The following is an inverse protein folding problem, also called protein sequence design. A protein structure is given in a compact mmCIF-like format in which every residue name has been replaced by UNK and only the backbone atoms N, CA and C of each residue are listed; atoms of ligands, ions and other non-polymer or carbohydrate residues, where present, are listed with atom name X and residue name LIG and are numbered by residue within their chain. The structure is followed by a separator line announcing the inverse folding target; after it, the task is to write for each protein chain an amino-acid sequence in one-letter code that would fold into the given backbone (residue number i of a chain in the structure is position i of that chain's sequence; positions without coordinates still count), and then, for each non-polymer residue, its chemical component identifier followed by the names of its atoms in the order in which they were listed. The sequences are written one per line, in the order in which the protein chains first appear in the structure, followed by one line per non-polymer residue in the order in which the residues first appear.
data_IF_205174688049
#
_entry.id   IF_205174688049
#
_cell.length_a   1.000
_cell.length_b   1.000
_cell.length_c   1.000
_cell.angle_alpha   90.00
_cell.angle_beta   90.00
_cell.angle_gamma   90.00
#
_symmetry.space_group_name_H-M   'P 1'
#
loop_
_entity.id
_entity.type
_entity.pdbx_description
1 polymer ?
#
# COMPACT_ATOMS: atom_id res chain seq x y z
N UNK A 1 22.77 -60.55 10.69
CA UNK A 1 21.63 -60.23 11.75
C UNK A 1 20.37 -59.16 11.23
N UNK A 2 19.57 -59.43 10.84
CA UNK A 2 18.61 -58.80 9.71
C UNK A 2 17.78 -58.30 10.54
N UNK A 3 17.49 -56.70 10.82
CA UNK A 3 16.18 -56.35 10.86
C UNK A 3 16.15 -54.65 10.13
N UNK A 4 15.49 -54.70 8.51
CA UNK A 4 14.69 -53.44 7.97
C UNK A 4 13.90 -52.94 8.83
N UNK A 5 13.57 -51.50 9.71
CA UNK A 5 12.22 -50.89 9.93
C UNK A 5 12.06 -50.01 8.67
N UNK A 6 10.99 -50.08 7.98
CA UNK A 6 10.13 -48.97 7.33
C UNK A 6 9.10 -48.68 7.74
N UNK A 7 9.16 -47.15 8.00
CA UNK A 7 7.57 -47.30 8.26
C UNK A 7 7.01 -46.58 7.05
N UNK A 8 5.97 -46.86 6.34
CA UNK A 8 5.04 -46.58 5.68
C UNK A 8 3.56 -45.62 6.65
N UNK A 9 3.54 -44.32 6.46
CA UNK A 9 2.78 -43.81 7.38
C UNK A 9 1.59 -42.53 6.48
N UNK A 10 0.51 -43.60 6.23
CA UNK A 10 -0.99 -42.68 6.10
C UNK A 10 -0.81 -41.38 4.75
N UNK A 11 -0.96 -41.41 3.76
CA UNK A 11 -2.22 -40.74 3.19
C UNK A 11 -3.31 -40.04 3.53
N UNK A 12 -3.61 -38.91 3.46
CA UNK A 12 -4.99 -38.29 3.93
C UNK A 12 -5.08 -37.28 2.95
N UNK A 13 -5.58 -37.50 1.40
CA UNK A 13 -6.30 -36.22 0.34
C UNK A 13 -7.35 -35.96 0.40
N UNK A 14 -7.36 -34.40 1.40
CA UNK A 14 -8.71 -33.37 1.26
C UNK A 14 -8.96 -32.86 0.07
N UNK A 15 -9.16 -33.15 -0.77
CA UNK A 15 -10.26 -31.86 -2.23
C UNK A 15 -11.58 -31.15 -1.82
N UNK A 16 -10.59 -30.04 -1.63
CA UNK A 16 -12.24 -29.00 -1.30
C UNK A 16 -12.08 -28.35 -2.99
N UNK A 17 -13.30 -28.78 -3.47
CA UNK A 17 -13.59 -27.21 -4.42
C UNK A 17 -14.90 -26.55 -3.80
N UNK A 18 -14.77 -25.38 -3.92
CA UNK A 18 -15.28 -24.24 -3.70
C UNK A 18 -15.76 -23.57 -5.16
N UNK A 19 -16.89 -23.55 -5.55
CA UNK A 19 -17.20 -22.98 -7.09
C UNK A 19 -17.67 -21.72 -6.58
N UNK A 20 -17.33 -20.67 -7.05
CA UNK A 20 -17.41 -19.26 -6.78
C UNK A 20 -18.46 -19.10 -7.75
N UNK A 21 -19.72 -18.67 -8.21
CA UNK A 21 -20.27 -18.20 -9.06
C UNK A 21 -20.52 -16.99 -9.04
N UNK A 22 -19.61 -16.40 -10.12
CA UNK A 22 -19.43 -14.88 -10.53
C UNK A 22 -21.34 -14.69 -10.84
N UNK A 23 -21.90 -13.52 -10.50
CA UNK A 23 -22.92 -13.14 -10.63
C UNK A 23 -22.77 -11.92 -11.46
N UNK A 24 -22.62 -11.88 -12.53
CA UNK A 24 -22.50 -10.62 -13.81
C UNK A 24 -23.53 -9.81 -13.45
N UNK A 25 -23.67 -8.61 -12.88
CA UNK A 25 -24.67 -7.65 -12.86
C UNK A 25 -23.91 -6.61 -13.75
N UNK A 26 -24.72 -7.10 -14.96
CA UNK A 26 -24.66 -6.29 -15.96
C UNK A 26 -25.63 -5.02 -15.45
N UNK A 27 -25.31 -3.52 -15.23
CA UNK A 27 -26.33 -2.55 -15.58
C UNK A 27 -25.49 -1.23 -16.84
N UNK A 28 -25.89 -1.58 -17.59
CA UNK A 28 -26.68 -1.01 -18.70
C UNK A 28 -27.95 -0.28 -18.54
N UNK A 29 -27.68 1.13 -18.51
CA UNK A 29 -28.70 2.26 -19.06
C UNK A 29 -27.57 3.20 -18.38
N UNK A 30 -27.66 4.41 -19.52
CA UNK A 30 -28.73 5.31 -20.31
C UNK A 30 -28.83 6.68 -20.06
N UNK A 31 -28.38 7.47 -20.60
CA UNK A 31 -28.09 8.94 -20.09
C UNK A 31 -29.66 9.94 -20.13
N UNK A 32 -29.08 11.27 -19.39
CA UNK A 32 -29.67 12.27 -19.62
C UNK A 32 -29.29 13.09 -19.78
N UNK A 33 -29.46 13.54 -21.29
CA UNK A 33 -29.66 14.72 -21.86
C UNK A 33 -29.48 16.09 -20.87
N UNK A 34 -28.57 16.84 -20.39
CA UNK A 34 -28.60 18.09 -19.58
C UNK A 34 -27.48 18.60 -19.16
N UNK A 35 -26.50 19.25 -20.85
CA UNK A 35 -25.67 20.53 -20.31
C UNK A 35 -24.20 20.52 -19.12
N UNK A 36 -23.19 20.50 -19.52
CA UNK A 36 -22.38 20.59 -18.53
C UNK A 36 -22.08 22.94 -19.26
N UNK A 37 -22.26 23.29 -18.12
CA UNK A 37 -21.69 24.55 -17.47
C UNK A 37 -19.95 24.53 -18.11
N UNK A 38 -19.29 24.85 -18.89
CA UNK A 38 -18.15 25.28 -19.31
C UNK A 38 -17.44 25.38 -17.92
N UNK A 39 -17.14 25.03 -17.29
CA UNK A 39 -16.04 25.23 -15.95
C UNK A 39 -15.39 24.10 -15.95
N UNK A 40 -14.34 23.92 -16.75
CA UNK A 40 -13.04 23.07 -16.02
C UNK A 40 -12.69 22.56 -15.03
N UNK A 41 -13.08 21.38 -14.44
CA UNK A 41 -11.98 21.61 -13.53
C UNK A 41 -10.93 21.12 -13.22
N UNK A 42 -9.78 22.19 -13.28
CA UNK A 42 -8.81 22.11 -13.56
C UNK A 42 -8.19 20.13 -12.65
N UNK A 43 -7.94 19.55 -13.26
CA UNK A 43 -7.60 18.22 -12.59
C UNK A 43 -6.09 19.26 -12.62
N UNK A 44 -5.89 19.46 -11.54
CA UNK A 44 -4.51 19.42 -10.97
C UNK A 44 -4.36 17.77 -10.59
N UNK A 45 -2.84 17.29 -11.76
CA UNK A 45 -2.40 16.48 -11.69
C UNK A 45 -2.27 16.49 -9.86
N UNK A 46 -2.77 16.42 -8.38
CA UNK A 46 -2.74 16.09 -6.86
C UNK A 46 -1.27 15.01 -7.58
N UNK A 47 -0.43 15.66 -7.89
CA UNK A 47 1.12 14.37 -7.64
C UNK A 47 1.49 15.31 -6.63
N UNK A 48 1.35 14.24 -5.13
CA UNK A 48 1.85 14.41 -3.86
C UNK A 48 3.11 15.19 -4.18
N UNK A 49 3.16 16.27 -3.05
CA UNK A 49 4.68 16.69 -3.56
C UNK A 49 5.51 15.95 -2.17
N UNK A 50 6.75 15.66 -2.89
CA UNK A 50 7.76 14.80 -2.67
C UNK A 50 8.25 15.15 -0.65
N UNK A 51 7.97 14.21 -0.30
CA UNK A 51 7.82 14.24 1.81
C UNK A 51 9.13 15.34 1.64
N UNK A 52 9.70 15.81 2.26
CA UNK A 52 10.74 16.47 3.29
C UNK A 52 11.63 15.17 3.61
N UNK A 53 12.82 15.46 3.77
CA UNK A 53 13.97 14.48 4.14
C UNK A 53 14.04 14.77 5.62
N UNK A 54 14.14 13.56 6.17
CA UNK A 54 14.50 13.14 7.46
C UNK A 54 16.05 13.02 8.00
N UNK A 55 16.12 13.44 9.62
CA UNK A 55 17.79 12.86 9.64
C UNK A 55 17.37 11.61 10.38
N UNK A 56 18.57 10.36 10.29
CA UNK A 56 18.11 9.60 10.85
C UNK A 56 18.92 9.38 11.87
N UNK A 57 18.61 9.07 13.28
CA UNK A 57 19.54 9.57 14.32
C UNK A 57 20.69 7.91 14.76
N UNK A 58 21.87 8.83 15.35
CA UNK A 58 23.03 8.05 16.03
C UNK A 58 22.70 6.93 17.18
N UNK A 59 21.66 6.20 16.09
CA UNK A 59 21.88 4.70 17.37
C UNK A 59 22.59 3.70 16.56
N UNK A 60 22.78 2.06 16.95
CA UNK A 60 23.54 1.33 16.63
C UNK A 60 22.72 0.60 15.33
N UNK A 61 21.55 0.54 15.09
CA UNK A 61 20.71 0.52 13.48
C UNK A 61 20.58 1.77 13.16
N UNK A 62 20.76 2.79 13.76
CA UNK A 62 20.75 4.19 12.77
C UNK A 62 21.96 4.25 12.01
N UNK A 63 22.78 3.68 12.38
CA UNK A 63 23.80 3.64 11.78
C UNK A 63 23.95 2.62 10.66
N UNK A 64 23.59 1.29 11.24
CA UNK A 64 23.36 0.48 9.85
C UNK A 64 22.52 0.70 8.77
N UNK A 65 21.31 1.66 8.95
CA UNK A 65 20.72 2.15 8.38
C UNK A 65 21.03 3.07 7.42
N UNK A 66 21.80 4.37 8.18
CA UNK A 66 22.68 5.05 7.00
C UNK A 66 23.51 4.23 6.16
N UNK A 67 24.12 3.65 6.22
CA UNK A 67 25.30 2.73 5.39
C UNK A 67 24.72 1.97 4.53
N UNK A 68 23.25 1.60 5.12
CA UNK A 68 22.30 0.59 3.81
C UNK A 68 22.13 1.79 2.27
N UNK A 69 21.89 2.93 3.31
CA UNK A 69 21.07 3.65 2.07
C UNK A 69 22.43 4.81 1.79
N UNK A 70 23.45 4.72 2.00
CA UNK A 70 24.58 4.74 1.22
C UNK A 70 25.46 3.88 0.17
N UNK A 71 24.75 2.68 0.45
CA UNK A 71 25.18 1.63 -0.44
C UNK A 71 24.24 1.60 -1.70
N UNK A 72 22.81 1.76 -1.09
CA UNK A 72 21.97 1.87 -2.60
C UNK A 72 21.91 3.28 -3.19
N UNK A 73 22.58 4.46 -2.99
CA UNK A 73 22.53 5.29 -3.33
C UNK A 73 23.81 5.67 -4.45
N UNK A 74 24.84 4.82 -3.91
CA UNK A 74 26.16 4.71 -4.30
C UNK A 74 25.97 4.84 -6.20
N UNK A 75 26.86 5.67 -6.60
CA UNK A 75 27.10 5.92 -8.18
C UNK A 75 27.60 4.11 -9.05
N UNK A 76 27.91 3.20 -8.04
CA UNK A 76 28.13 1.87 -8.38
C UNK A 76 27.06 0.92 -8.14
N UNK A 77 27.00 -0.32 -8.61
CA UNK A 77 26.70 -1.15 -8.42
C UNK A 77 26.79 -2.09 -6.76
N UNK A 78 26.27 -2.59 -6.16
CA UNK A 78 26.09 -3.10 -4.24
C UNK A 78 27.01 -4.19 -4.81
N UNK A 79 28.35 -4.70 -4.01
CA UNK A 79 29.19 -5.82 -3.75
C UNK A 79 28.94 -6.46 -2.77
N UNK A 80 30.08 -7.65 -2.49
CA UNK A 80 29.96 -8.66 -1.14
C UNK A 80 31.14 -7.62 0.01
N UNK A 81 31.52 -6.52 -0.86
CA UNK A 81 32.37 -6.03 -0.02
C UNK A 81 31.96 -5.10 0.81
N UNK A 82 30.78 -4.54 0.46
CA UNK A 82 29.78 -3.17 0.97
C UNK A 82 29.23 -3.81 2.42
N UNK A 83 28.90 -5.61 2.42
CA UNK A 83 28.25 -6.42 3.48
C UNK A 83 29.25 -7.14 4.43
N UNK A 84 30.71 -6.93 4.14
CA UNK A 84 31.55 -8.00 4.82
C UNK A 84 31.33 -7.32 6.36
N UNK A 85 31.49 -8.23 7.01
CA UNK A 85 31.21 -8.28 8.46
C UNK A 85 30.15 -7.64 9.18
N UNK A 86 29.30 -6.97 8.55
CA UNK A 86 27.91 -6.57 8.91
C UNK A 86 26.91 -7.88 8.99
N UNK A 87 27.03 -8.84 8.43
CA UNK A 87 25.69 -9.78 8.28
C UNK A 87 25.83 -10.85 9.63
N UNK A 88 25.22 -11.12 10.22
CA UNK A 88 25.17 -12.18 11.00
C UNK A 88 25.24 -13.07 10.75
N UNK A 89 25.74 -14.31 11.42
CA UNK A 89 25.77 -15.80 11.01
C UNK A 89 24.26 -16.32 10.93
N UNK A 90 23.64 -15.60 11.55
CA UNK A 90 21.91 -16.24 11.11
C UNK A 90 21.54 -16.06 10.00
N UNK A 91 22.07 -14.07 9.60
CA UNK A 91 21.37 -13.84 8.25
C UNK A 91 22.39 -14.50 7.01
N UNK A 92 23.30 -14.61 7.08
CA UNK A 92 24.36 -15.42 6.27
C UNK A 92 23.89 -17.11 5.93
N UNK A 93 23.32 -17.43 6.77
CA UNK A 93 22.33 -19.21 6.47
C UNK A 93 21.65 -19.08 5.76
N UNK A 94 21.19 -17.82 5.39
CA UNK A 94 20.18 -18.02 4.23
C UNK A 94 20.40 -17.00 3.33
N UNK A 95 20.93 -15.61 3.33
CA UNK A 95 21.58 -14.66 2.39
C UNK A 95 22.82 -14.41 2.52
N UNK A 96 23.72 -14.90 1.74
CA UNK A 96 25.15 -14.33 1.57
C UNK A 96 25.83 -12.80 1.22
N UNK A 97 26.41 -12.74 1.29
CA UNK A 97 26.64 -11.11 1.20
C UNK A 97 26.83 -11.35 -0.52
N UNK A 98 27.01 -12.19 -1.47
CA UNK A 98 26.95 -11.72 -2.94
C UNK A 98 25.86 -11.78 -2.96
N UNK A 99 24.78 -12.63 -2.66
CA UNK A 99 23.31 -12.69 -2.72
C UNK A 99 22.45 -12.03 -2.48
N UNK A 100 22.96 -10.74 -1.14
CA UNK A 100 22.29 -9.47 -0.83
C UNK A 100 22.62 -8.30 -2.34
N UNK A 101 23.99 -8.18 -2.14
CA UNK A 101 24.15 -7.20 -3.39
C UNK A 101 23.32 -7.93 -4.73
N UNK A 102 23.37 -8.80 -5.38
CA UNK A 102 22.85 -9.21 -6.34
C UNK A 102 21.15 -8.67 -6.49
N UNK A 103 20.22 -9.04 -5.55
CA UNK A 103 19.16 -8.65 -4.70
C UNK A 103 18.61 -7.05 -5.12
N UNK A 104 19.75 -6.12 -4.08
CA UNK A 104 19.94 -4.96 -4.00
C UNK A 104 20.07 -4.61 -5.42
N UNK A 105 21.11 -4.89 -6.26
CA UNK A 105 21.25 -4.27 -7.62
C UNK A 105 20.30 -4.11 -8.40
N UNK A 106 19.29 -5.51 -8.55
CA UNK A 106 18.35 -6.42 -9.25
C UNK A 106 16.88 -5.11 -8.71
N UNK A 107 16.73 -5.26 -7.68
CA UNK A 107 14.85 -4.40 -7.11
C UNK A 107 15.12 -3.35 -6.60
N UNK A 108 16.19 -3.02 -5.84
CA UNK A 108 16.44 -1.54 -5.37
C UNK A 108 17.30 -0.85 -5.91
N UNK A 109 18.15 -0.70 -6.41
CA UNK A 109 19.51 0.41 -7.01
C UNK A 109 18.67 0.76 -8.58
N UNK A 110 17.50 -0.11 -9.03
CA UNK A 110 16.87 0.63 -10.12
C UNK A 110 15.59 1.89 -9.90
N UNK A 111 15.41 2.01 -8.13
CA UNK A 111 14.71 3.37 -7.45
C UNK A 111 15.62 4.38 -7.32
N UNK A 112 16.32 4.15 -7.04
CA UNK A 112 17.73 5.21 -6.97
C UNK A 112 17.60 6.26 -7.30
N UNK A 113 17.28 7.99 -6.92
CA UNK A 113 17.94 7.63 -5.41
C UNK A 113 16.93 7.98 -4.57
N UNK A 114 16.91 7.33 -3.37
CA UNK A 114 16.45 6.95 -2.52
C UNK A 114 16.44 7.78 -1.40
N UNK A 115 15.52 8.71 -0.84
CA UNK A 115 15.09 9.46 0.22
C UNK A 115 14.78 9.15 1.23
N UNK A 116 15.31 8.94 2.80
CA UNK A 116 14.62 8.58 3.70
C UNK A 116 13.52 9.98 4.06
N UNK A 117 12.37 9.75 4.03
CA UNK A 117 11.28 10.77 4.48
C UNK A 117 10.82 10.39 6.07
N UNK A 118 10.76 9.23 6.63
CA UNK A 118 9.91 8.60 8.00
C UNK A 118 10.92 7.73 8.50
N UNK A 119 11.29 7.77 9.77
CA UNK A 119 12.42 7.39 10.68
C UNK A 119 11.50 6.85 12.08
N UNK A 120 11.48 5.28 12.36
CA UNK A 120 10.82 4.89 13.39
C UNK A 120 11.84 3.72 13.80
N UNK A 121 12.87 4.09 14.63
CA UNK A 121 13.59 3.00 15.46
C UNK A 121 14.04 3.18 16.87
N UNK A 122 14.42 2.49 17.53
CA UNK A 122 15.25 1.97 18.60
C UNK A 122 16.55 1.61 18.51
N UNK A 123 17.59 0.99 19.43
CA UNK A 123 18.70 0.77 19.31
C UNK A 123 19.11 -0.29 18.46
N UNK A 124 18.02 -1.29 18.11
CA UNK A 124 18.15 -2.83 17.38
C UNK A 124 17.55 -3.03 16.73
N UNK A 125 16.10 -2.34 16.29
CA UNK A 125 15.19 -2.37 15.02
C UNK A 125 15.25 -0.58 14.44
N UNK A 126 14.68 -1.24 13.21
CA UNK A 126 14.61 -0.05 12.64
C UNK A 126 13.49 -0.06 11.22
N UNK A 127 12.64 1.08 11.40
CA UNK A 127 11.42 0.88 9.91
C UNK A 127 11.65 2.49 9.65
N UNK A 128 12.20 2.73 8.08
CA UNK A 128 12.61 4.03 7.31
C UNK A 128 11.92 4.02 5.95
N UNK A 129 10.82 4.54 6.14
CA UNK A 129 10.46 5.26 4.57
C UNK A 129 11.24 5.65 4.15
N UNK A 130 11.20 5.11 2.88
CA UNK A 130 12.14 5.87 1.76
C UNK A 130 11.40 6.19 0.27
N UNK A 131 11.95 7.25 -0.35
CA UNK A 131 10.99 7.74 -1.82
C UNK A 131 12.26 7.49 -2.85
N UNK A 132 11.76 7.34 -3.97
CA UNK A 132 12.91 7.33 -4.82
C UNK A 132 11.82 7.11 -6.34
N UNK A 133 12.97 6.68 -7.57
CA UNK A 133 12.58 7.04 -8.60
C UNK A 133 11.37 5.84 -9.38
N UNK A 134 11.31 5.13 -8.05
CA UNK A 134 10.12 3.81 -8.36
C UNK A 134 9.09 3.81 -7.79
N UNK A 135 9.34 4.91 -6.34
CA UNK A 135 8.04 5.07 -5.27
C UNK A 135 8.65 5.10 -4.03
N UNK A 136 7.62 4.32 -3.32
CA UNK A 136 7.57 4.54 -1.69
C UNK A 136 8.37 2.53 -1.23
N UNK A 137 8.99 2.66 -0.30
CA UNK A 137 9.40 1.73 0.47
C UNK A 137 9.69 2.09 1.88
N UNK A 138 9.58 0.86 2.54
CA UNK A 138 9.96 0.76 3.99
C UNK A 138 11.35 -0.19 3.90
N UNK A 139 12.21 0.53 4.45
CA UNK A 139 13.33 -0.49 4.90
C UNK A 139 13.59 -0.57 6.28
N UNK A 140 13.10 -1.83 6.69
CA UNK A 140 13.06 -2.82 7.98
C UNK A 140 14.58 -3.17 8.30
N UNK A 141 14.86 -2.81 9.81
CA UNK A 141 16.54 -3.48 9.72
C UNK A 141 16.08 -3.72 11.44
N UNK A 142 16.39 -4.71 11.72
CA UNK A 142 17.04 -5.56 12.89
C UNK A 142 18.52 -5.65 12.96
N UNK A 143 19.33 -5.53 13.83
CA UNK A 143 20.36 -5.92 14.42
C UNK A 143 20.91 -6.82 15.81
N UNK A 144 21.47 -7.08 15.97
CA UNK A 144 21.85 -8.12 17.37
C UNK A 144 22.54 -7.46 18.37
N UNK A 145 23.03 -7.84 19.79
CA UNK A 145 23.95 -7.30 20.45
C UNK A 145 25.79 -7.08 19.92
N UNK A 146 26.06 -8.05 18.90
CA UNK A 146 27.19 -7.10 18.14
C UNK A 146 27.25 -6.20 16.78
N UNK A 147 26.00 -5.75 17.02
CA UNK A 147 25.67 -4.58 15.91
C UNK A 147 25.47 -5.69 14.35
N UNK A 148 25.23 -6.64 14.11
CA UNK A 148 25.48 -7.25 12.93
C UNK A 148 23.87 -7.37 12.70
N UNK A 149 23.79 -7.57 11.54
CA UNK A 149 21.96 -7.49 10.56
C UNK A 149 21.25 -8.92 10.82
N UNK A 150 20.74 -8.87 11.36
CA UNK A 150 19.51 -10.41 11.66
C UNK A 150 18.65 -10.24 11.05
N UNK A 151 17.97 -9.39 10.48
CA UNK A 151 16.80 -9.00 9.49
C UNK A 151 17.31 -7.61 8.59
N UNK A 152 17.29 -7.94 7.49
CA UNK A 152 16.87 -6.94 6.36
C UNK A 152 15.54 -6.53 5.40
N UNK A 153 15.13 -5.72 5.31
CA UNK A 153 14.14 -6.30 4.13
C UNK A 153 13.16 -5.08 3.56
N UNK A 154 12.81 -4.81 2.28
CA UNK A 154 12.03 -3.48 1.90
C UNK A 154 10.74 -4.10 1.26
N UNK A 155 9.86 -3.30 1.87
CA UNK A 155 8.13 -3.56 1.64
C UNK A 155 8.19 -2.73 0.60
N UNK A 156 7.08 -2.44 -0.51
CA UNK A 156 6.34 -1.60 -1.16
C UNK A 156 5.35 -1.32 -0.76
N UNK A 157 5.87 0.41 -0.14
CA UNK A 157 4.27 1.22 0.21
C UNK A 157 3.44 0.93 -0.78
N UNK A 158 2.23 0.75 -0.49
CA UNK A 158 0.64 0.70 -1.40
C UNK A 158 0.28 2.50 -1.81
N UNK A 159 0.39 2.97 -2.88
CA UNK A 159 -0.24 4.29 -3.59
C UNK A 159 -1.31 4.38 -3.07
N UNK A 160 -1.54 5.70 -1.95
CA UNK A 160 -2.67 6.10 -1.29
C UNK A 160 -2.96 5.68 0.24
N UNK A 161 -2.22 4.81 0.93
CA UNK A 161 -1.88 4.88 1.72
C UNK A 161 -1.98 5.24 3.32
N UNK A 162 -1.60 6.78 2.56
CA UNK A 162 -1.51 7.96 3.39
C UNK A 162 -3.08 7.92 3.43
N UNK A 163 -3.38 7.84 5.26
CA UNK A 163 -5.08 8.19 5.22
C UNK A 163 -5.06 9.42 5.26
N UNK A 164 -5.48 9.77 4.30
CA UNK A 164 -6.38 11.08 3.81
C UNK A 164 -7.27 10.88 5.65
N UNK A 165 -6.94 11.88 6.35
CA UNK A 165 -7.86 12.38 8.01
C UNK A 165 -8.88 12.78 6.95
N UNK A 166 -9.85 11.92 6.52
CA UNK A 166 -11.29 12.49 6.12
C UNK A 166 -11.09 13.47 6.65
N UNK A 167 -10.96 15.21 6.28
CA UNK A 167 -11.49 16.29 6.15
C UNK A 167 -12.75 15.61 6.86
N UNK A 168 -12.84 15.67 8.14
CA UNK A 168 -13.93 15.76 8.81
C UNK A 168 -14.98 16.90 8.71
N UNK A 169 -15.92 16.93 7.70
CA UNK A 169 -16.44 18.12 7.75
C UNK A 169 -17.44 18.15 8.95
N UNK A 170 -16.91 19.23 9.48
CA UNK A 170 -17.63 19.65 11.01
C UNK A 170 -18.77 19.42 10.45
N UNK A 171 -19.80 18.47 12.44
CA UNK A 171 -20.70 18.65 12.59
C UNK A 171 -20.88 20.26 13.14
N UNK A 172 -21.62 21.18 11.76
CA UNK A 172 -21.88 22.29 12.55
C UNK A 172 -23.49 22.00 13.29
N UNK A 173 -23.58 22.37 14.84
CA UNK A 173 -25.03 22.52 15.12
C UNK A 173 -26.02 23.49 14.94
N UNK A 174 -27.21 23.04 14.56
CA UNK A 174 -28.53 23.30 15.11
C UNK A 174 -28.67 24.31 13.46
N UNK A 175 -29.81 23.86 13.46
CA UNK A 175 -30.90 24.77 12.58
C UNK A 175 -32.13 23.84 12.53
N UNK A 176 -33.09 23.94 13.41
CA UNK A 176 -34.39 23.37 13.23
C UNK A 176 -34.84 24.20 12.18
N UNK A 177 -35.45 23.85 10.76
CA UNK A 177 -36.52 24.28 9.91
C UNK A 177 -37.10 23.32 9.89
N UNK A 178 -38.37 23.29 10.64
CA UNK A 178 -39.81 22.99 10.38
C UNK A 178 -40.07 23.56 8.88
N UNK A 179 -40.30 23.28 7.74
CA UNK A 179 -41.37 23.89 6.85
C UNK A 179 -42.49 22.94 6.57
N UNK A 180 -43.76 23.11 6.92
CA UNK A 180 -44.63 22.94 7.05
C UNK A 180 -45.28 22.26 5.23
N UNK A 181 -45.40 21.45 5.06
CA UNK A 181 -46.56 21.20 3.70
C UNK A 181 -47.42 21.88 3.79
N UNK A 182 -48.28 22.27 2.85
CA UNK A 182 -49.36 22.90 2.50
C UNK A 182 -49.73 22.38 1.02
N UNK A 183 -51.00 21.85 1.47
CA UNK A 183 -51.94 21.55 -0.43
C UNK A 183 -52.25 20.14 -0.94
N UNK A 184 -52.78 19.45 -0.05
CA UNK A 184 -53.45 18.37 -0.58
C UNK A 184 -55.07 19.38 -0.93
N UNK A 185 -54.72 19.48 -1.98
CA UNK A 185 -55.95 20.11 -3.16
C UNK A 185 -56.94 19.42 -3.88
N UNK A 186 -57.81 18.79 -3.47
CA UNK A 186 -58.68 17.39 -4.01
C UNK A 186 -59.42 18.15 -4.90
N UNK A 187 -60.28 17.55 -5.84
CA UNK A 187 -61.13 17.78 -7.05
C UNK A 187 -61.39 19.15 -7.64
N UNK A 188 -61.27 19.09 -9.14
CA UNK A 188 -62.34 18.16 -10.38
C UNK A 188 -62.23 18.72 -11.34
N UNK A 189 -62.60 17.46 -12.72
CA UNK A 189 -62.87 17.61 -13.67
C UNK A 189 -62.55 18.58 -15.04
N UNK A 190 -62.22 17.33 -16.08
CA UNK A 190 -62.13 17.79 -17.25
C UNK A 190 -61.36 18.30 -18.02
N UNK A 191 -60.25 17.09 -18.42
CA UNK A 191 -59.33 17.67 -19.75
C UNK A 191 -58.26 16.57 -19.72
N UNK A 192 -57.66 15.83 -20.11
CA UNK A 192 -57.15 15.07 -20.84
C UNK A 192 -55.65 14.56 -19.55
N UNK A 193 -55.24 13.62 -19.63
CA UNK A 193 -54.03 13.03 -19.63
C UNK A 193 -53.66 13.00 -17.98
N UNK A 194 -53.81 11.76 -17.60
CA UNK A 194 -53.50 11.13 -16.24
C UNK A 194 -52.31 9.89 -16.44
N UNK A 195 -50.75 10.25 -16.45
CA UNK A 195 -49.81 9.52 -16.91
C UNK A 195 -49.42 8.60 -14.92
N UNK A 196 -49.42 8.13 -14.79
CA UNK A 196 -48.84 7.40 -13.84
C UNK A 196 -48.81 5.81 -14.11
N UNK A 197 -47.67 5.06 -15.10
CA UNK A 197 -47.07 4.05 -14.73
C UNK A 197 -45.76 3.44 -15.51
N UNK A 198 -44.48 3.25 -14.96
CA UNK A 198 -43.79 2.66 -15.75
C UNK A 198 -44.08 1.62 -16.20
N UNK A 199 -44.46 1.17 -17.32
CA UNK A 199 -44.22 -0.41 -17.91
C UNK A 199 -42.88 -0.64 -18.86
N UNK A 200 -42.97 -1.73 -18.50
CA UNK A 200 -40.98 -1.91 -19.11
C UNK A 200 -41.31 -2.34 -20.31
N UNK A 201 -39.81 -2.30 -20.92
CA UNK A 201 -39.15 -2.81 -22.42
C UNK A 201 -39.15 -2.22 -23.70
N UNK A 202 -38.42 -2.73 -24.49
CA UNK A 202 -37.39 -3.77 -24.38
C UNK A 202 -36.06 -2.97 -24.89
#
# INVERSE_FOLDING_TARGET
MTSTGFHPGNVATTASAAVLALLMASCSSDAPDGAPNSGAPSTANDEPAPSAPVSIPDTAVGEVTDHVLEVVNSDQDSTAEDWEGLLSESFRSEVDETQLAEVLNQSILPGSPWTATEYQGTETQSTTRVEGSAGELNLVLQIDADDQVVALFWQWVAPGSRSTRYAGRGFFNGHRFQHTQPGCGTRALSGAGWCCIPSSNP
#
